data_IF_901080401929
#
_entry.id   IF_901080401929
#
_cell.length_a   1.000
_cell.length_b   1.000
_cell.length_c   1.000
_cell.angle_alpha   90.00
_cell.angle_beta   90.00
_cell.angle_gamma   90.00
#
_symmetry.space_group_name_H-M   'P 1'
#
loop_
_entity.id
_entity.type
_entity.pdbx_description
1 polymer ?
#
# COMPACT_ATOMS: atom_id res chain seq x y z
N UNK A 1 -23.89 14.82 -5.13
CA UNK A 1 -22.81 13.19 -4.75
C UNK A 1 -22.29 13.15 -6.18
N UNK A 2 -20.52 13.49 -5.48
CA UNK A 2 -20.20 13.21 -6.66
C UNK A 2 -19.30 11.51 -6.19
N UNK A 3 -18.91 10.67 -6.82
CA UNK A 3 -18.33 9.55 -7.03
C UNK A 3 -16.83 9.49 -7.91
N UNK A 4 -16.39 9.71 -6.60
CA UNK A 4 -14.58 10.23 -6.87
C UNK A 4 -14.39 8.51 -7.38
N UNK A 5 -14.15 8.30 -8.75
CA UNK A 5 -13.54 7.25 -9.43
C UNK A 5 -12.29 7.19 -10.19
N UNK A 6 -11.19 6.37 -8.94
CA UNK A 6 -9.55 6.01 -8.95
C UNK A 6 -9.56 5.58 -10.32
N UNK A 7 -8.92 5.44 -10.68
CA UNK A 7 -7.98 4.72 -11.75
C UNK A 7 -7.12 3.48 -11.20
N UNK A 8 -7.88 2.68 -11.55
CA UNK A 8 -6.69 0.75 -10.92
C UNK A 8 -6.37 0.55 -11.97
N UNK A 9 -5.04 -0.18 -12.04
CA UNK A 9 -4.71 -0.33 -13.46
C UNK A 9 -4.32 -2.15 -12.63
N UNK A 10 -4.59 -2.98 -13.66
CA UNK A 10 -4.77 -4.54 -13.75
C UNK A 10 -3.31 -4.92 -12.75
N UNK A 11 -2.54 -4.29 -12.58
CA UNK A 11 -1.50 -4.71 -11.16
C UNK A 11 -2.02 -4.22 -9.80
N UNK A 12 -3.10 -3.76 -9.29
CA UNK A 12 -3.98 -3.45 -8.17
C UNK A 12 -4.87 -4.58 -8.22
N UNK A 13 -5.10 -5.19 -8.51
CA UNK A 13 -5.80 -6.43 -8.57
C UNK A 13 -5.48 -7.45 -8.68
N UNK A 14 -6.09 -8.55 -7.26
CA UNK A 14 -5.64 -9.93 -7.31
C UNK A 14 -6.93 -10.90 -7.55
N UNK A 15 -6.74 -12.02 -8.12
CA UNK A 15 -7.44 -13.15 -7.93
C UNK A 15 -8.20 -13.91 -6.53
N UNK A 16 -9.31 -13.54 -5.91
CA UNK A 16 -9.46 -14.55 -4.80
C UNK A 16 -10.59 -15.44 -4.67
N UNK A 17 -10.44 -16.70 -5.06
CA UNK A 17 -11.14 -17.60 -5.81
C UNK A 17 -12.05 -17.20 -7.56
N UNK A 18 -13.52 -16.60 -7.17
CA UNK A 18 -14.17 -15.95 -8.18
C UNK A 18 -14.27 -14.74 -8.39
N UNK A 19 -13.59 -13.74 -7.29
CA UNK A 19 -13.96 -12.21 -7.15
C UNK A 19 -12.22 -11.57 -7.62
N UNK A 20 -12.45 -10.41 -8.12
CA UNK A 20 -11.76 -9.25 -8.17
C UNK A 20 -11.36 -8.76 -7.28
N UNK A 21 -10.12 -8.46 -6.44
CA UNK A 21 -10.21 -7.84 -5.23
C UNK A 21 -9.37 -6.84 -5.35
N UNK A 22 -8.75 -5.93 -4.39
CA UNK A 22 -7.39 -5.14 -4.42
C UNK A 22 -6.64 -6.20 -4.29
N UNK A 23 -4.99 -5.65 -4.08
CA UNK A 23 -3.79 -6.72 -3.68
C UNK A 23 -3.70 -5.76 -2.06
N UNK A 24 -3.24 -6.63 -1.51
CA UNK A 24 -2.90 -6.40 -0.17
C UNK A 24 -2.07 -5.09 -0.14
N UNK A 25 -1.23 -4.73 -1.01
CA UNK A 25 -0.23 -3.46 -0.93
C UNK A 25 -1.56 -2.44 -1.99
N UNK A 26 -2.05 -2.62 -2.31
CA UNK A 26 -3.15 -1.53 -2.87
C UNK A 26 -4.08 -1.00 -1.63
N UNK A 27 -4.47 -2.15 -1.45
CA UNK A 27 -5.94 -1.73 -0.28
C UNK A 27 -4.73 -0.65 1.23
N UNK A 28 -3.50 -1.23 1.15
CA UNK A 28 -2.93 -0.56 2.53
C UNK A 28 -2.90 0.51 2.29
N UNK A 29 -2.20 1.12 0.70
CA UNK A 29 -1.99 2.30 -0.40
C UNK A 29 -3.03 3.07 0.36
N UNK A 30 -4.50 2.51 -0.47
CA UNK A 30 -5.60 3.46 -0.65
C UNK A 30 -5.98 3.85 0.92
N UNK A 31 -5.82 3.39 2.24
CA UNK A 31 -6.39 3.35 3.55
C UNK A 31 -5.44 4.49 3.71
N UNK A 32 -4.24 4.46 3.54
CA UNK A 32 -2.90 5.16 4.07
C UNK A 32 -3.31 7.11 3.31
N UNK A 33 -3.20 6.93 1.73
CA UNK A 33 -4.01 8.00 1.56
C UNK A 33 -5.00 9.04 1.70
N UNK A 34 -6.20 7.78 2.04
CA UNK A 34 -7.61 8.31 2.27
C UNK A 34 -7.60 9.02 3.82
N UNK A 35 -6.46 8.79 4.46
CA UNK A 35 -6.12 9.32 6.05
C UNK A 35 -7.51 8.63 6.91
N UNK A 36 -8.47 7.67 6.34
CA UNK A 36 -9.74 6.59 6.97
C UNK A 36 -9.39 5.87 8.44
N UNK A 37 -8.13 5.84 8.33
CA UNK A 37 -7.65 4.29 9.42
C UNK A 37 -7.16 4.89 10.66
N UNK A 38 -7.28 4.32 11.73
CA UNK A 38 -6.00 5.21 12.53
C UNK A 38 -4.74 4.13 12.41
N UNK A 39 -3.93 5.27 12.66
CA UNK A 39 -2.35 4.74 12.40
C UNK A 39 -1.61 3.01 12.96
N UNK A 40 -2.31 2.76 13.97
CA UNK A 40 -2.05 1.49 14.92
C UNK A 40 -2.64 0.17 13.88
N UNK A 41 -3.65 0.97 13.42
CA UNK A 41 -4.04 -0.34 12.51
C UNK A 41 -3.08 -0.66 10.85
N UNK A 42 -3.06 0.79 10.06
CA UNK A 42 -2.02 0.69 9.06
C UNK A 42 -0.92 -0.23 9.51
N UNK A 43 0.20 -0.05 10.61
CA UNK A 43 1.14 -0.33 11.00
C UNK A 43 1.43 -1.67 11.45
N UNK A 44 -0.01 -2.85 11.91
CA UNK A 44 -0.02 -3.74 12.01
C UNK A 44 -0.09 -4.62 10.94
N UNK A 45 -0.97 -4.18 10.12
CA UNK A 45 -1.72 -4.06 8.05
C UNK A 45 -0.50 -4.49 7.31
N UNK A 46 0.47 -3.50 7.74
CA UNK A 46 1.80 -3.45 6.76
C UNK A 46 2.82 -4.55 7.60
N UNK A 47 2.95 -4.73 8.91
CA UNK A 47 3.83 -5.88 9.41
C UNK A 47 3.40 -7.21 9.09
N UNK A 48 2.19 -6.82 9.15
CA UNK A 48 1.48 -8.79 9.23
C UNK A 48 1.70 -9.02 7.60
N UNK A 49 1.40 -8.30 6.37
CA UNK A 49 1.17 -8.22 5.04
C UNK A 49 2.70 -8.52 4.38
N UNK A 50 4.11 -7.86 5.18
CA UNK A 50 5.57 -8.09 5.15
C UNK A 50 6.14 -9.53 5.86
N UNK A 51 5.65 -9.93 6.84
CA UNK A 51 5.92 -11.01 7.37
C UNK A 51 5.58 -12.24 7.44
N UNK A 52 4.56 -12.14 6.12
CA UNK A 52 3.35 -13.25 5.47
C UNK A 52 4.05 -12.99 3.85
N UNK A 53 5.16 -12.35 3.54
CA UNK A 53 4.58 -12.19 2.16
C UNK A 53 4.03 -11.80 1.54
N UNK A 54 3.13 -11.06 2.00
CA UNK A 54 1.78 -10.68 1.26
C UNK A 54 2.33 -9.63 0.13
N UNK A 55 3.42 -8.59 0.87
CA UNK A 55 3.89 -7.07 0.51
C UNK A 55 5.59 -7.49 0.77
N UNK A 56 6.24 -6.87 -0.36
CA UNK A 56 7.28 -6.92 -0.57
C UNK A 56 7.82 -6.13 -1.57
N UNK A 57 9.88 -5.85 -0.70
CA UNK A 57 9.74 -4.50 -1.69
C UNK A 57 10.11 -4.19 -2.98
N UNK A 58 9.78 -6.13 -4.00
CA UNK A 58 9.27 -5.60 -5.68
C UNK A 58 7.94 -5.23 -5.57
N UNK A 59 7.13 -5.34 -4.67
CA UNK A 59 5.87 -5.20 -5.05
C UNK A 59 5.91 -3.48 -4.68
N UNK A 60 6.57 -2.48 -3.88
CA UNK A 60 6.75 -1.30 -3.89
C UNK A 60 7.82 -0.36 -4.59
N UNK A 61 8.39 -1.34 -5.51
CA UNK A 61 9.48 -1.18 -6.65
C UNK A 61 8.32 -0.95 -7.76
N UNK A 62 6.91 -1.36 -7.78
CA UNK A 62 6.57 -1.24 -9.36
C UNK A 62 5.45 -0.14 -8.84
N UNK A 63 5.43 0.31 -8.11
CA UNK A 63 4.60 1.42 -7.39
C UNK A 63 5.14 2.65 -8.10
N UNK A 64 4.34 4.07 -8.40
CA UNK A 64 4.99 5.11 -8.99
C UNK A 64 3.81 6.02 -7.72
N UNK A 65 5.13 6.35 -7.09
CA UNK A 65 5.01 7.44 -5.59
C UNK A 65 4.83 8.91 -6.29
N UNK A 66 3.99 9.76 -5.92
CA UNK A 66 4.31 11.40 -5.85
C UNK A 66 4.97 11.41 -4.60
N UNK A 67 5.73 13.09 -4.53
CA UNK A 67 6.89 13.20 -3.31
C UNK A 67 6.14 12.51 -1.85
N UNK A 68 4.98 13.19 -1.88
CA UNK A 68 4.30 12.89 -0.85
C UNK A 68 3.36 11.29 -0.43
N UNK A 69 3.42 10.97 -1.27
CA UNK A 69 3.41 9.69 -0.78
C UNK A 69 4.25 8.89 -0.77
N UNK A 70 5.49 8.81 -1.33
CA UNK A 70 6.64 8.53 -1.00
C UNK A 70 7.16 8.34 0.45
N UNK A 71 7.08 9.83 0.89
CA UNK A 71 7.15 10.22 2.24
C UNK A 71 6.36 9.57 3.26
N UNK A 72 5.25 9.43 3.16
CA UNK A 72 4.08 8.84 3.86
C UNK A 72 4.14 7.54 3.84
N UNK A 73 4.58 6.48 2.94
CA UNK A 73 5.10 5.35 2.66
C UNK A 73 6.00 4.79 3.17
N UNK A 74 7.19 5.58 3.27
CA UNK A 74 8.64 5.65 4.02
C UNK A 74 7.65 5.77 5.68
N UNK A 75 7.27 7.03 5.86
CA UNK A 75 6.96 7.01 7.39
C UNK A 75 6.24 5.42 7.72
N UNK A 76 5.26 4.97 7.10
CA UNK A 76 4.48 3.83 7.49
C UNK A 76 5.62 2.72 7.47
N UNK A 77 6.30 2.12 6.58
CA UNK A 77 7.77 1.49 6.82
C UNK A 77 8.43 1.68 7.74
N UNK A 78 8.93 2.83 8.28
CA UNK A 78 9.38 2.91 9.58
C UNK A 78 9.12 2.43 10.58
N UNK A 79 7.58 3.06 10.94
CA UNK A 79 6.38 2.83 11.85
C UNK A 79 6.50 1.16 11.99
N UNK A 80 6.20 0.46 10.85
CA UNK A 80 6.41 -1.43 11.18
C UNK A 80 7.45 -1.72 11.03
N UNK A 81 8.50 -1.11 11.72
CA UNK A 81 10.14 -1.48 11.63
C UNK A 81 10.78 -2.13 10.57
N UNK A 82 10.43 -2.04 8.88
CA UNK A 82 10.27 -2.62 7.91
C UNK A 82 11.76 -1.53 7.50
N UNK A 83 12.82 -1.91 7.51
CA UNK A 83 13.94 -0.76 7.16
C UNK A 83 14.62 -1.08 5.77
N UNK A 84 15.77 -0.74 4.98
CA UNK A 84 16.34 -0.60 3.94
C UNK A 84 15.35 -1.10 2.83
N UNK A 85 14.05 -0.12 2.75
CA UNK A 85 13.34 -0.19 1.41
C UNK A 85 12.99 1.55 1.26
N UNK A 86 14.27 1.58 0.13
CA UNK A 86 14.32 2.97 -0.40
C UNK A 86 13.09 2.78 -1.72
N UNK A 87 12.20 4.08 -1.09
CA UNK A 87 10.88 4.45 -2.34
C UNK A 87 11.43 5.47 -3.14
N UNK A 88 11.10 4.44 -4.53
CA UNK A 88 11.25 5.48 -5.52
C UNK A 88 10.02 6.27 -5.97
N UNK A 89 10.91 7.75 -6.44
CA UNK A 89 10.10 8.96 -6.56
C UNK A 89 10.14 9.52 -7.94
N UNK A 90 8.91 9.66 -8.65
CA UNK A 90 8.46 10.03 -9.96
C UNK A 90 8.25 11.06 -10.15
#
# INVERSE_FOLDING_TARGET
MTLHKEHLEARDFQRYSCFQVTTPLRTILDLLFQDLVEQRFLKQAMQQAWDRGLVAKRHLDREVFSDWQAAKVSWLLDMAGIKDVEISKR
#
